data_IF_269893834159
#
_entry.id   IF_269893834159
#
_cell.length_a   1.000
_cell.length_b   1.000
_cell.length_c   1.000
_cell.angle_alpha   90.00
_cell.angle_beta   90.00
_cell.angle_gamma   90.00
#
_symmetry.space_group_name_H-M   'P 1'
#
loop_
_entity.id
_entity.type
_entity.pdbx_description
1 polymer ?
#
# COMPACT_ATOMS: atom_id res chain seq x y z
N UNK A 1 -11.84 -22.61 -10.87
CA UNK A 1 -12.60 -21.47 -10.97
C UNK A 1 -12.96 -20.70 -11.69
N UNK A 2 -13.79 -19.48 -11.67
CA UNK A 2 -13.45 -18.38 -12.25
C UNK A 2 -13.03 -17.16 -12.04
N UNK A 3 -13.03 -16.13 -12.31
CA UNK A 3 -12.51 -14.95 -11.58
C UNK A 3 -13.30 -14.26 -10.08
N UNK A 4 -14.45 -13.87 -10.60
CA UNK A 4 -15.40 -14.15 -8.96
C UNK A 4 -15.00 -15.35 -8.18
N UNK A 5 -15.42 -16.06 -8.87
CA UNK A 5 -15.27 -17.40 -7.24
C UNK A 5 -13.77 -16.98 -6.62
N UNK A 6 -12.56 -17.00 -6.94
CA UNK A 6 -11.17 -16.25 -7.30
C UNK A 6 -11.44 -15.11 -6.25
N UNK A 7 -12.38 -14.49 -6.42
CA UNK A 7 -12.48 -12.59 -5.50
C UNK A 7 -13.05 -13.67 -4.10
N UNK A 8 -14.28 -14.10 -4.29
CA UNK A 8 -15.11 -14.23 -3.20
C UNK A 8 -14.35 -15.17 -2.56
N UNK A 9 -13.52 -16.59 -3.13
CA UNK A 9 -12.97 -17.54 -2.28
C UNK A 9 -12.08 -16.81 -1.81
N UNK A 10 -10.78 -15.74 -1.90
CA UNK A 10 -10.25 -14.84 -0.85
C UNK A 10 -10.53 -14.50 0.37
N UNK A 11 -11.74 -14.10 0.25
CA UNK A 11 -12.16 -14.08 1.67
C UNK A 11 -13.09 -15.14 2.33
N UNK A 12 -12.84 -15.94 2.05
CA UNK A 12 -14.31 -17.02 2.51
C UNK A 12 -13.25 -17.89 3.39
N UNK A 13 -12.67 -18.65 2.16
CA UNK A 13 -11.17 -19.48 2.16
C UNK A 13 -9.77 -18.90 1.30
N UNK A 14 -9.28 -18.40 1.91
CA UNK A 14 -8.13 -18.09 1.45
C UNK A 14 -7.27 -18.81 1.35
N UNK A 15 -6.67 -19.58 1.83
CA UNK A 15 -5.63 -20.89 1.85
C UNK A 15 -5.68 -21.67 0.92
N UNK A 16 -7.09 -22.48 0.51
CA UNK A 16 -7.92 -23.28 -0.59
C UNK A 16 -7.77 -22.27 -2.11
N UNK A 17 -8.59 -21.03 -2.14
CA UNK A 17 -8.42 -20.16 -2.87
C UNK A 17 -6.87 -20.23 -3.47
N UNK A 18 -6.17 -19.36 -2.98
CA UNK A 18 -5.02 -19.38 -3.53
C UNK A 18 -3.99 -20.54 -4.10
N UNK A 19 -4.35 -21.85 -3.60
CA UNK A 19 -3.81 -22.95 -3.42
C UNK A 19 -4.79 -23.66 -5.22
N UNK A 20 -5.92 -22.91 -5.72
CA UNK A 20 -6.33 -22.92 -6.85
C UNK A 20 -6.15 -22.20 -7.71
N UNK A 21 -5.16 -20.89 -7.50
CA UNK A 21 -5.07 -20.00 -8.12
C UNK A 21 -3.42 -20.31 -8.52
N UNK A 22 -2.55 -21.11 -7.76
CA UNK A 22 -1.41 -21.51 -8.15
C UNK A 22 -1.80 -22.56 -8.80
N UNK A 23 -2.42 -23.33 -9.34
CA UNK A 23 -2.61 -24.49 -9.92
C UNK A 23 -2.34 -23.54 -11.94
N UNK A 24 -3.66 -22.63 -11.68
CA UNK A 24 -3.84 -22.07 -13.07
C UNK A 24 -3.94 -20.29 -13.44
N UNK A 25 -2.31 -20.57 -13.13
CA UNK A 25 -2.13 -18.69 -12.68
C UNK A 25 -2.67 -18.22 -13.97
N UNK A 26 -3.51 -16.59 -13.76
CA UNK A 26 -3.81 -15.96 -14.51
C UNK A 26 -3.45 -14.79 -14.58
N UNK A 27 -2.32 -13.62 -15.20
CA UNK A 27 -1.68 -12.82 -14.71
C UNK A 27 -2.41 -11.62 -15.24
N UNK A 28 -3.39 -11.87 -16.33
CA UNK A 28 -4.66 -11.01 -16.49
C UNK A 28 -5.47 -10.43 -15.37
N UNK A 29 -6.14 -11.49 -14.65
CA UNK A 29 -7.23 -11.42 -13.95
C UNK A 29 -6.14 -10.68 -12.69
N UNK A 30 -4.78 -10.84 -11.94
CA UNK A 30 -4.32 -10.30 -10.90
C UNK A 30 -4.07 -8.57 -11.58
N UNK A 31 -3.65 -8.51 -12.70
CA UNK A 31 -3.03 -6.88 -13.26
C UNK A 31 -4.99 -6.18 -13.09
N UNK A 32 -6.01 -7.03 -13.82
CA UNK A 32 -7.51 -5.93 -13.56
C UNK A 32 -7.22 -5.89 -11.53
N UNK A 33 -7.27 -6.37 -10.99
CA UNK A 33 -6.81 -5.91 -9.63
C UNK A 33 -6.13 -4.90 -9.45
N UNK A 34 -4.94 -5.08 -9.67
CA UNK A 34 -3.75 -4.17 -9.55
C UNK A 34 -4.07 -2.46 -10.27
N UNK A 35 -4.78 -3.12 -11.27
CA UNK A 35 -5.42 -1.48 -11.84
C UNK A 35 -6.83 -1.02 -11.35
N UNK A 36 -7.81 -1.86 -10.61
CA UNK A 36 -8.86 -1.07 -9.85
C UNK A 36 -7.99 -0.53 -8.22
N UNK A 37 -6.86 -1.12 -7.83
CA UNK A 37 -6.50 -0.62 -6.71
C UNK A 37 -5.46 0.66 -7.04
N UNK A 38 -5.43 0.40 -8.22
CA UNK A 38 -4.18 1.87 -9.11
C UNK A 38 -5.41 2.73 -8.48
N UNK A 39 -6.58 2.52 -9.57
CA UNK A 39 -7.51 3.85 -9.66
C UNK A 39 -8.09 4.18 -8.38
N UNK A 40 -8.26 3.32 -7.36
CA UNK A 40 -8.49 3.90 -5.72
C UNK A 40 -7.43 4.86 -5.27
N UNK A 41 -6.19 4.06 -5.36
CA UNK A 41 -5.02 4.75 -4.92
C UNK A 41 -4.79 5.98 -5.81
N UNK A 42 -4.87 6.02 -7.06
CA UNK A 42 -5.13 7.43 -7.32
C UNK A 42 -5.83 8.52 -6.99
N UNK A 43 -7.20 8.24 -6.92
CA UNK A 43 -8.21 9.02 -6.30
C UNK A 43 -8.05 9.56 -4.65
N UNK A 44 -7.96 8.32 -3.85
CA UNK A 44 -7.28 8.47 -2.35
C UNK A 44 -6.19 9.61 -2.21
N UNK A 45 -5.25 9.23 -3.34
CA UNK A 45 -3.91 10.46 -3.20
C UNK A 45 -4.21 11.69 -3.71
N UNK A 46 -5.02 11.81 -4.66
CA UNK A 46 -5.71 13.43 -5.06
C UNK A 46 -6.57 14.23 -4.09
N UNK A 47 -7.02 13.14 -3.27
CA UNK A 47 -8.35 13.77 -2.06
C UNK A 47 -7.21 14.08 -1.07
N UNK A 48 -6.33 13.66 -0.39
CA UNK A 48 -5.12 13.89 0.58
C UNK A 48 -4.75 14.98 0.40
N UNK A 49 -4.12 15.02 -0.94
CA UNK A 49 -3.57 16.36 -1.70
C UNK A 49 -4.30 17.46 -1.27
N UNK A 50 -5.46 17.52 -2.29
CA UNK A 50 -6.31 18.56 -2.13
C UNK A 50 -7.32 19.00 -0.88
N UNK A 51 -6.98 18.39 0.44
CA UNK A 51 -6.60 18.56 2.24
C UNK A 51 -5.58 19.20 2.26
N UNK A 52 -4.68 19.09 1.31
CA UNK A 52 -3.09 20.25 1.86
C UNK A 52 -3.57 21.09 0.98
N UNK A 53 -3.15 22.24 1.66
CA UNK A 53 -3.17 23.94 1.14
C UNK A 53 -2.12 24.37 1.35
N UNK A 54 -1.33 24.56 0.13
CA UNK A 54 -0.13 25.08 0.20
C UNK A 54 0.04 26.43 -0.35
N UNK A 55 0.10 27.53 0.74
CA UNK A 55 0.69 28.92 0.86
C UNK A 55 2.16 29.27 0.63
N UNK A 56 2.45 29.60 -0.85
CA UNK A 56 4.09 30.15 -1.00
C UNK A 56 3.84 31.27 -0.87
N UNK A 57 5.02 31.85 -0.18
CA UNK A 57 5.28 33.18 0.06
C UNK A 57 5.67 33.94 -1.25
N UNK A 58 6.59 33.40 -2.36
CA UNK A 58 6.85 33.88 -3.85
C UNK A 58 5.52 33.43 -4.28
N UNK A 59 5.27 34.41 -5.10
CA UNK A 59 3.90 34.96 -5.70
C UNK A 59 4.14 33.98 -6.98
N UNK A 60 5.64 34.05 -7.60
CA UNK A 60 5.78 33.14 -9.12
C UNK A 60 5.57 31.37 -9.01
N UNK A 61 5.38 31.00 -7.81
CA UNK A 61 5.25 29.62 -7.32
C UNK A 61 3.81 28.90 -7.12
N UNK A 62 3.00 29.98 -6.48
CA UNK A 62 1.36 29.68 -6.53
C UNK A 62 0.94 28.51 -7.28
N UNK A 63 1.26 28.61 -8.91
CA UNK A 63 0.70 27.54 -9.24
C UNK A 63 1.60 25.75 -9.60
N UNK A 64 2.33 25.64 -7.72
CA UNK A 64 3.29 24.65 -8.07
C UNK A 64 2.24 24.12 -7.04
N UNK A 65 1.30 24.39 -6.45
CA UNK A 65 0.07 23.65 -5.73
C UNK A 65 -0.58 22.86 -6.31
N UNK A 66 -0.92 23.01 -7.39
CA UNK A 66 -2.27 22.16 -8.45
C UNK A 66 -0.96 21.27 -9.07
N UNK A 67 0.19 21.71 -9.55
CA UNK A 67 1.02 20.49 -9.70
C UNK A 67 1.91 19.65 -8.76
N UNK A 68 1.85 19.79 -7.63
CA UNK A 68 1.92 19.41 -6.71
C UNK A 68 0.94 17.94 -6.32
N UNK A 69 -0.29 18.18 -6.31
CA UNK A 69 -1.82 17.47 -6.28
C UNK A 69 -1.63 16.58 -7.27
N UNK A 70 -1.52 17.23 -8.76
CA UNK A 70 -1.32 16.44 -10.13
C UNK A 70 -0.18 15.21 -9.81
N UNK A 71 0.42 15.71 -9.44
CA UNK A 71 1.72 14.54 -9.21
C UNK A 71 1.47 13.57 -8.47
N UNK A 72 0.76 13.97 -7.05
CA UNK A 72 0.43 13.25 -6.11
C UNK A 72 -0.40 12.07 -6.60
N UNK A 73 -1.65 12.38 -7.19
CA UNK A 73 -2.50 11.46 -7.54
C UNK A 73 -2.01 10.39 -9.11
N UNK A 74 -0.93 10.79 -10.05
CA UNK A 74 -0.04 10.35 -10.66
C UNK A 74 0.60 8.97 -10.00
N UNK A 75 1.73 9.84 -9.07
CA UNK A 75 2.43 8.45 -8.39
C UNK A 75 0.81 7.63 -7.61
N UNK A 76 -0.14 8.05 -7.02
CA UNK A 76 -0.95 7.22 -6.81
C UNK A 76 -1.62 6.28 -7.53
N UNK A 77 -1.18 6.26 -9.05
CA UNK A 77 -1.88 5.39 -10.22
C UNK A 77 -0.91 4.74 -10.52
N UNK A 78 0.53 4.84 -10.67
CA UNK A 78 1.65 4.51 -11.08
C UNK A 78 2.09 3.39 -10.01
N UNK A 79 2.50 4.31 -8.57
CA UNK A 79 3.43 3.28 -7.82
C UNK A 79 2.94 2.11 -7.46
N UNK A 80 1.41 1.66 -7.21
CA UNK A 80 0.63 0.74 -7.29
C UNK A 80 1.25 -0.61 -8.26
N UNK A 81 1.29 -0.70 -9.68
CA UNK A 81 1.94 -1.54 -10.74
C UNK A 81 3.57 -1.57 -10.46
N UNK A 82 4.61 -0.41 -9.98
CA UNK A 82 5.63 -0.91 -9.98
C UNK A 82 6.43 -1.56 -8.83
N UNK A 83 5.64 -0.67 -7.52
CA UNK A 83 5.87 -1.84 -6.12
C UNK A 83 5.02 -3.18 -6.31
N UNK A 84 4.23 -3.70 -7.34
CA UNK A 84 3.69 -4.98 -6.98
C UNK A 84 4.66 -5.85 -8.02
N UNK A 85 5.20 -5.43 -8.88
CA UNK A 85 6.50 -5.79 -9.84
C UNK A 85 7.79 -5.90 -8.67
N UNK A 86 8.08 -5.08 -8.00
CA UNK A 86 8.99 -5.13 -7.08
C UNK A 86 8.89 -6.09 -5.97
N UNK A 87 7.88 -5.59 -5.34
CA UNK A 87 7.59 -6.39 -4.12
C UNK A 87 7.60 -8.07 -4.51
N UNK A 88 6.93 -8.40 -5.84
CA UNK A 88 7.15 -10.20 -6.19
C UNK A 88 8.27 -10.20 -6.75
N UNK A 89 9.42 -9.70 -7.04
CA UNK A 89 10.73 -9.42 -7.31
C UNK A 89 11.34 -10.01 -5.87
N UNK A 90 11.35 -8.89 -5.47
CA UNK A 90 11.80 -9.08 -3.62
C UNK A 90 11.64 -10.52 -3.25
N UNK A 91 10.26 -10.70 -2.86
CA UNK A 91 9.68 -11.47 -2.85
C UNK A 91 10.26 -13.34 -3.05
N UNK A 92 10.67 -13.24 -4.40
CA UNK A 92 11.04 -14.48 -5.55
C UNK A 92 12.26 -14.99 -5.16
N UNK A 93 13.07 -13.90 -5.00
CA UNK A 93 14.66 -14.02 -4.88
C UNK A 93 14.72 -14.21 -2.99
N UNK A 94 14.16 -14.06 -2.50
CA UNK A 94 14.18 -14.22 -0.96
C UNK A 94 13.34 -15.91 -0.86
N UNK A 95 12.61 -16.10 -1.53
CA UNK A 95 12.30 -17.56 -1.53
C UNK A 95 12.87 -18.39 -1.98
N UNK A 96 14.51 -18.67 -2.37
CA UNK A 96 15.24 -19.35 -3.22
C UNK A 96 16.08 -19.37 -1.98
N UNK A 97 16.67 -18.45 -0.73
CA UNK A 97 17.13 -19.39 0.60
C UNK A 97 16.43 -20.37 1.44
N UNK A 98 15.03 -20.47 1.16
CA UNK A 98 14.01 -21.46 1.35
C UNK A 98 13.66 -22.65 0.38
N UNK A 99 14.46 -22.57 -0.47
CA UNK A 99 14.41 -23.93 -1.55
C UNK A 99 13.17 -23.12 -2.48
N UNK A 100 12.42 -22.28 -2.41
CA UNK A 100 10.99 -22.05 -3.46
C UNK A 100 11.39 -22.72 -5.12
N UNK A 101 10.45 -23.14 -4.97
CA UNK A 101 10.81 -24.21 -6.80
C UNK A 101 9.84 -23.04 -7.62
N UNK A 102 8.85 -22.46 -7.29
CA UNK A 102 7.87 -21.52 -8.25
C UNK A 102 8.53 -20.65 -9.03
N UNK A 103 7.30 -20.40 -10.14
CA UNK A 103 7.85 -19.53 -11.32
C UNK A 103 7.25 -18.13 -11.13
N UNK A 104 8.46 -17.17 -11.24
CA UNK A 104 7.95 -15.84 -10.88
C UNK A 104 6.68 -14.86 -11.45
N UNK A 105 6.24 -15.46 -12.53
CA UNK A 105 4.98 -15.09 -13.30
C UNK A 105 3.87 -15.64 -12.30
N UNK A 106 3.87 -16.47 -11.82
CA UNK A 106 2.65 -17.60 -11.16
C UNK A 106 2.93 -16.84 -10.01
N UNK A 107 3.95 -15.89 -9.10
CA UNK A 107 4.30 -15.48 -7.97
C UNK A 107 3.87 -13.87 -8.49
N UNK A 108 3.48 -13.34 -9.30
CA UNK A 108 3.22 -11.88 -9.67
C UNK A 108 1.74 -12.19 -9.79
N UNK A 109 1.36 -13.24 -10.59
CA UNK A 109 -0.26 -13.27 -9.99
C UNK A 109 -0.89 -13.75 -9.09
N UNK A 110 -0.45 -14.17 -7.75
CA UNK A 110 -0.77 -15.24 -6.29
C UNK A 110 -0.55 -13.32 -5.89
N UNK A 111 0.16 -12.52 -5.98
CA UNK A 111 0.79 -11.45 -4.99
C UNK A 111 -0.11 -10.10 -5.88
N UNK A 112 -0.49 -10.59 -7.06
CA UNK A 112 -1.40 -9.54 -7.04
C UNK A 112 -2.81 -9.38 -6.62
N UNK A 113 -3.74 -10.77 -6.60
CA UNK A 113 -4.53 -11.21 -5.96
C UNK A 113 -4.50 -10.65 -4.17
N UNK A 114 -2.95 -10.91 -4.00
CA UNK A 114 -2.82 -9.82 -2.52
C UNK A 114 -2.97 -8.98 -2.18
N UNK A 115 -3.60 -8.16 -3.33
CA UNK A 115 -3.49 -6.49 -3.41
C UNK A 115 -5.02 -6.34 -3.03
N UNK A 116 -6.10 -7.32 -3.06
CA UNK A 116 -7.21 -7.23 -3.45
C UNK A 116 -7.99 -6.17 -1.34
N UNK A 117 -7.74 -6.92 -0.59
CA UNK A 117 -7.64 -6.18 0.84
C UNK A 117 -7.11 -4.91 0.76
N UNK A 118 -6.36 -4.37 0.29
CA UNK A 118 -5.77 -2.93 0.08
C UNK A 118 -7.05 -2.01 -0.73
N UNK A 119 -7.56 -2.58 -1.59
CA UNK A 119 -9.18 -1.75 -2.29
C UNK A 119 -9.55 -1.27 -1.14
N UNK A 120 -10.39 -2.61 -0.36
CA UNK A 120 -11.24 -2.26 0.49
C UNK A 120 -10.80 -1.24 1.72
N UNK A 121 -9.62 -1.25 2.26
CA UNK A 121 -8.95 -0.55 2.81
C UNK A 121 -8.69 1.19 2.81
N UNK A 122 -8.25 0.82 0.76
CA UNK A 122 -8.34 2.65 0.72
C UNK A 122 -9.36 3.37 0.37
N UNK A 123 -10.35 2.29 0.14
CA UNK A 123 -11.67 3.21 0.29
C UNK A 123 -12.35 3.60 1.34
N UNK A 124 -12.08 2.79 2.58
CA UNK A 124 -12.19 3.02 3.93
C UNK A 124 -11.41 4.61 4.30
N UNK A 125 -9.84 4.48 3.99
CA UNK A 125 -8.93 5.61 4.53
C UNK A 125 -9.39 7.28 3.24
N UNK A 126 -9.98 6.49 2.35
CA UNK A 126 -10.58 7.75 1.53
C UNK A 126 -11.74 8.78 1.88
N UNK A 127 -12.60 7.49 2.51
CA UNK A 127 -13.87 8.28 3.04
C UNK A 127 -13.32 8.76 4.47
N UNK A 128 -12.66 8.59 5.55
CA UNK A 128 -12.00 8.78 6.66
C UNK A 128 -11.34 10.45 6.28
N UNK A 129 -10.59 10.63 5.17
CA UNK A 129 -9.66 11.65 4.94
C UNK A 129 -11.06 13.16 4.29
N UNK A 130 -12.19 12.53 3.92
CA UNK A 130 -13.07 13.74 3.76
C UNK A 130 -13.94 14.39 4.99
N UNK A 131 -13.39 13.47 6.36
CA UNK A 131 -13.20 13.95 7.54
C UNK A 131 -12.58 15.22 8.12
N UNK A 132 -11.26 15.00 7.51
CA UNK A 132 -10.24 15.52 8.67
C UNK A 132 -9.95 16.95 7.44
N UNK A 133 -9.89 18.10 8.67
CA UNK A 133 -9.82 19.13 8.34
C UNK A 133 -8.61 19.18 7.37
N UNK A 134 -8.80 20.42 6.80
CA UNK A 134 -7.86 20.93 5.48
C UNK A 134 -6.34 21.48 6.28
N UNK A 135 -5.66 21.21 6.10
CA UNK A 135 -4.09 21.86 6.59
C UNK A 135 -3.54 22.41 5.51
N UNK A 136 -3.05 23.59 6.41
CA UNK A 136 -2.62 24.99 5.56
C UNK A 136 -1.43 24.80 5.73
N UNK A 137 -0.06 24.34 4.75
CA UNK A 137 1.29 24.58 5.03
C UNK A 137 2.02 25.87 4.00
N UNK A 138 1.93 26.67 4.89
CA UNK A 138 3.28 27.82 4.05
C UNK A 138 4.82 27.15 3.71
N UNK A 139 4.96 27.63 2.26
CA UNK A 139 6.55 27.06 1.84
C UNK A 139 6.84 27.98 1.61
N UNK A 140 8.35 28.84 2.49
CA UNK A 140 9.17 29.58 1.88
C UNK A 140 9.78 29.71 0.42
N UNK A 141 10.43 30.78 0.17
CA UNK A 141 11.57 30.41 -1.24
C UNK A 141 12.74 29.31 -0.57
N UNK A 142 13.08 29.36 -0.10
CA UNK A 142 14.16 28.17 0.49
C UNK A 142 13.56 26.39 0.57
N UNK A 143 12.13 26.39 0.55
CA UNK A 143 11.72 25.13 0.50
C UNK A 143 11.15 24.60 1.68
N UNK A 144 11.34 25.88 2.74
CA UNK A 144 11.61 25.39 4.14
C UNK A 144 9.83 25.26 4.17
N UNK A 145 8.69 24.51 5.05
CA UNK A 145 7.65 24.17 5.07
C UNK A 145 7.41 24.26 6.40
N UNK A 146 6.33 25.52 6.56
CA UNK A 146 5.91 25.56 8.18
C UNK A 146 4.32 24.90 8.00
N UNK A 147 3.86 24.67 9.14
CA UNK A 147 2.09 24.45 9.11
C UNK A 147 1.48 25.61 10.06
N UNK A 148 0.59 26.41 9.20
CA UNK A 148 0.25 28.20 9.60
C UNK A 148 -0.82 28.03 10.08
N UNK A 149 -2.27 26.85 9.61
CA UNK A 149 -3.43 26.84 9.89
C UNK A 149 -3.72 25.58 10.02
N UNK A 150 -3.86 24.74 10.84
CA UNK A 150 -4.09 23.61 11.32
C UNK A 150 -4.03 23.58 12.73
N UNK A 151 -4.86 23.00 13.71
CA UNK A 151 -4.54 22.82 15.23
C UNK A 151 -3.47 21.87 15.27
N UNK A 152 -2.17 22.44 15.91
CA UNK A 152 -0.85 21.83 16.23
C UNK A 152 -1.45 20.37 16.66
N UNK A 153 -2.69 19.91 17.60
CA UNK A 153 -3.30 18.32 17.33
C UNK A 153 -3.73 17.85 16.26
N UNK A 154 -3.74 18.39 15.11
CA UNK A 154 -4.46 17.97 13.81
C UNK A 154 -2.91 16.92 13.16
N UNK A 155 -1.89 17.35 13.66
CA UNK A 155 -0.48 16.48 13.27
C UNK A 155 -0.72 14.75 13.75
N UNK A 156 0.72 14.05 13.56
CA UNK A 156 0.54 12.86 13.53
C UNK A 156 -0.34 11.99 14.64
N UNK A 157 -0.34 13.03 16.03
CA UNK A 157 -1.58 12.58 17.07
C UNK A 157 -2.84 12.83 16.81
N UNK A 158 -3.20 12.83 15.89
CA UNK A 158 -5.15 13.25 15.66
C UNK A 158 -5.92 12.22 15.83
N UNK A 159 -7.02 11.95 16.25
CA UNK A 159 -7.88 10.51 16.71
C UNK A 159 -7.22 10.05 15.27
N UNK A 160 -8.16 11.08 14.09
CA UNK A 160 -8.31 10.64 12.55
C UNK A 160 -6.55 10.45 12.01
N UNK A 161 -5.50 10.89 12.47
CA UNK A 161 -4.71 10.34 11.82
C UNK A 161 -3.83 9.15 12.93
N UNK A 162 -4.68 8.80 13.73
CA UNK A 162 -4.51 7.14 14.53
C UNK A 162 -5.14 6.18 13.94
N UNK A 163 -6.47 6.72 13.62
CA UNK A 163 -7.63 5.93 12.91
C UNK A 163 -6.87 5.54 11.32
N UNK A 164 -6.40 6.27 11.06
CA UNK A 164 -5.89 5.66 9.57
C UNK A 164 -4.47 5.17 9.15
N UNK A 165 -3.42 5.76 10.49
CA UNK A 165 -2.44 4.05 10.58
C UNK A 165 -2.83 3.09 11.04
N UNK A 166 -3.84 2.83 12.15
CA UNK A 166 -4.21 1.56 12.19
C UNK A 166 -4.60 1.02 11.25
N UNK A 167 -5.56 1.55 10.42
CA UNK A 167 -6.41 0.82 9.36
C UNK A 167 -5.80 0.64 8.39
N UNK A 168 -4.84 1.34 7.90
CA UNK A 168 -3.63 0.76 6.94
C UNK A 168 -2.80 -0.17 7.10
N UNK A 169 -2.39 -0.28 8.84
CA UNK A 169 -1.66 -1.33 9.13
C UNK A 169 -2.42 -2.62 9.01
N UNK A 170 -3.40 -2.70 9.58
CA UNK A 170 -4.26 -3.89 9.30
C UNK A 170 -4.84 -4.07 7.79
N UNK A 171 -4.66 -3.49 6.71
CA UNK A 171 -4.93 -3.85 5.56
C UNK A 171 -3.49 -4.14 4.76
N UNK A 172 -2.45 -3.50 5.41
CA UNK A 172 -0.85 -4.26 4.79
C UNK A 172 -0.53 -5.70 5.33
N UNK A 173 -0.99 -5.66 6.62
CA UNK A 173 -1.12 -7.05 7.46
C UNK A 173 -1.96 -8.52 6.95
N UNK A 174 -3.09 -7.91 6.19
CA UNK A 174 -4.07 -8.76 5.59
C UNK A 174 -3.69 -8.76 4.19
N UNK A 175 -2.92 -7.66 3.31
CA UNK A 175 -2.66 -8.04 2.13
C UNK A 175 -1.22 -9.61 2.27
N UNK A 176 -0.74 -9.29 3.38
CA UNK A 176 0.76 -10.28 3.55
C UNK A 176 0.44 -11.47 4.40
N UNK A 177 -0.91 -11.88 4.70
CA UNK A 177 -1.33 -13.27 5.70
C UNK A 177 -1.54 -13.27 4.02
N UNK A 178 -2.66 -12.98 2.53
CA UNK A 178 -2.70 -13.33 1.65
C UNK A 178 -1.56 -13.86 0.88
N UNK A 179 -0.04 -12.47 0.65
CA UNK A 179 0.86 -13.30 0.21
C UNK A 179 1.28 -14.07 0.97
N UNK A 180 1.38 -14.47 2.09
CA UNK A 180 2.01 -16.16 2.33
C UNK A 180 1.14 -17.01 1.60
N UNK A 181 0.00 -17.09 1.60
CA UNK A 181 -0.75 -18.44 0.64
C UNK A 181 0.10 -18.31 -0.70
N UNK A 182 0.01 -17.22 -1.43
CA UNK A 182 0.42 -16.97 -2.57
C UNK A 182 2.07 -17.61 -2.57
N UNK A 183 2.90 -17.22 -1.64
CA UNK A 183 3.57 -17.25 -1.91
C UNK A 183 4.29 -19.01 -1.65
N UNK A 184 3.44 -19.93 -0.27
CA UNK A 184 3.49 -21.05 0.14
C UNK A 184 2.98 -22.23 -0.98
N UNK A 185 1.92 -21.49 -1.52
CA UNK A 185 1.24 -22.84 -2.87
C UNK A 185 2.09 -22.70 -4.17
N UNK A 186 2.45 -21.07 -4.61
CA UNK A 186 3.30 -21.34 -5.66
C UNK A 186 4.65 -21.33 -5.68
N UNK A 187 5.27 -20.92 -4.65
CA UNK A 187 6.38 -21.55 -4.46
C UNK A 187 6.40 -23.12 -3.94
N UNK A 188 5.82 -23.42 -3.77
CA UNK A 188 6.02 -24.66 -3.22
C UNK A 188 6.64 -24.77 -1.61
N UNK A 189 6.61 -24.26 -0.94
CA UNK A 189 7.37 -23.67 0.52
C UNK A 189 6.07 -24.11 1.79
N UNK A 190 6.97 -24.61 2.46
CA UNK A 190 6.06 -24.73 4.12
C UNK A 190 5.33 -23.28 4.37
N UNK A 191 4.20 -23.07 5.25
CA UNK A 191 3.68 -22.54 5.95
C UNK A 191 4.57 -21.67 6.70
N UNK A 192 5.88 -22.22 7.49
CA UNK A 192 6.77 -21.77 7.95
C UNK A 192 7.78 -20.54 7.11
N UNK A 193 7.93 -21.22 5.85
CA UNK A 193 9.30 -20.95 5.11
C UNK A 193 8.40 -20.08 4.72
N UNK A 194 7.68 -19.65 3.94
CA UNK A 194 6.41 -18.85 3.42
C UNK A 194 5.82 -17.71 4.20
N UNK A 195 5.55 -18.00 5.34
CA UNK A 195 5.92 -16.47 6.43
C UNK A 195 7.03 -16.04 6.63
N UNK A 196 8.38 -16.31 6.79
CA UNK A 196 9.50 -15.79 6.46
C UNK A 196 9.80 -14.95 5.57
N UNK A 197 9.66 -15.86 4.33
CA UNK A 197 9.30 -15.03 2.97
C UNK A 197 9.10 -13.48 2.72
N UNK A 198 7.93 -13.64 3.77
CA UNK A 198 7.25 -12.53 3.50
C UNK A 198 7.24 -11.50 5.02
N UNK A 199 7.34 -12.18 5.92
CA UNK A 199 7.46 -11.58 7.28
C UNK A 199 8.58 -10.60 7.29
N UNK A 200 9.87 -11.27 7.07
CA UNK A 200 11.05 -10.78 7.28
C UNK A 200 10.72 -9.30 6.20
N UNK A 201 11.00 -9.46 4.95
CA UNK A 201 10.60 -8.05 4.39
C UNK A 201 9.95 -6.92 4.96
N UNK A 202 8.59 -7.33 5.59
CA UNK A 202 7.55 -6.72 6.25
C UNK A 202 8.05 -6.14 6.96
N UNK A 203 8.66 -6.81 8.34
CA UNK A 203 9.23 -6.20 9.91
C UNK A 203 10.37 -5.31 9.22
N UNK A 204 11.02 -5.49 8.15
CA UNK A 204 12.01 -4.33 7.62
C UNK A 204 11.44 -3.09 7.33
N UNK A 205 10.35 -2.95 6.47
CA UNK A 205 9.66 -2.32 6.12
C UNK A 205 9.20 -1.31 7.23
N UNK A 206 8.39 -1.64 7.95
CA UNK A 206 7.67 -1.26 9.00
C UNK A 206 8.88 -0.53 10.51
N UNK A 207 10.31 -1.55 10.39
CA UNK A 207 11.54 -0.83 10.96
C UNK A 207 11.66 0.73 10.18
N UNK A 208 11.25 0.35 9.04
CA UNK A 208 11.88 1.72 8.29
C UNK A 208 10.90 3.17 8.38
N UNK A 209 9.40 2.42 8.35
CA UNK A 209 8.41 3.23 8.21
C UNK A 209 8.11 4.15 9.58
N UNK A 210 8.35 2.89 10.87
CA UNK A 210 7.95 3.67 12.04
C UNK A 210 8.83 3.78 13.53
N UNK A 211 10.81 3.05 12.33
CA UNK A 211 11.42 3.38 13.42
C UNK A 211 12.05 4.99 14.01
N UNK A 212 11.58 6.08 12.80
CA UNK A 212 12.24 7.30 13.60
C UNK A 212 11.18 7.57 14.42
N UNK A 213 10.20 7.38 14.51
CA UNK A 213 8.80 7.53 15.73
C UNK A 213 9.64 6.96 17.00
N UNK A 214 9.99 5.87 17.32
CA UNK A 214 10.89 5.13 18.03
C UNK A 214 11.85 5.71 18.43
N UNK A 215 13.02 6.43 17.50
CA UNK A 215 14.04 6.98 18.04
C UNK A 215 14.10 7.99 18.53
N UNK A 216 12.90 9.21 18.36
CA UNK A 216 12.80 10.00 18.96
C UNK A 216 11.95 10.17 20.18
N UNK A 217 10.95 8.75 20.50
CA UNK A 217 10.63 9.01 21.39
C UNK A 217 11.31 8.23 22.76
N UNK A 218 13.05 8.37 22.87
CA UNK A 218 14.00 7.70 23.26
C UNK A 218 15.08 8.81 23.65
N UNK A 219 14.45 9.88 22.79
CA UNK A 219 16.04 10.92 23.33
C UNK A 219 14.75 12.12 23.83
#
# INVERSE_FOLDING_TARGET
>A
MNFIERIIGLFTSPDKTMADIAKEPRIEEAAVIVALYAIVSAISAYIAASHMKYVFTDPALEGMASIMTIFTAVIGLIAPFVLWVIITAVLYLFSMVFGGEGKFLALLTGIGYSQLPKIIVTLILAVLLTQAPVITYEISSSGQTRVVDGDQAVGLSSPISIAQQIIGLIGLLWSCLMGVFAVKHVLKLSTKSAALVVGIPLVIYLVISFGSAFLYGLL
#
